data_IF_053713240549
#
_entry.id   IF_053713240549
#
_cell.length_a   1.000
_cell.length_b   1.000
_cell.length_c   1.000
_cell.angle_alpha   90.00
_cell.angle_beta   90.00
_cell.angle_gamma   90.00
#
_symmetry.space_group_name_H-M   'P 1'
#
loop_
_entity.id
_entity.type
_entity.pdbx_description
1 polymer ?
2 polymer ?
3 non-polymer ?
4 non-polymer ?
5 non-polymer ?
6 non-polymer ?
7 water ?
#
# COMPACT_ATOMS: atom_id res chain seq x y z
N UNK A 1 -13.59 -20.40 13.25
CA UNK A 1 -13.93 -19.03 13.69
C UNK A 1 -12.79 -18.46 14.56
N UNK A 2 -11.56 -18.92 14.32
CA UNK A 2 -10.40 -18.40 15.05
C UNK A 2 -10.02 -17.01 14.51
N UNK A 3 -9.99 -16.02 15.40
CA UNK A 3 -9.75 -14.62 15.00
C UNK A 3 -8.93 -13.83 15.99
N UNK A 4 -8.20 -12.84 15.47
CA UNK A 4 -7.53 -11.83 16.28
C UNK A 4 -7.95 -10.46 15.78
N UNK A 5 -8.66 -9.73 16.63
CA UNK A 5 -9.18 -8.37 16.34
C UNK A 5 -8.29 -7.27 16.88
N UNK A 6 -7.63 -6.54 15.98
CA UNK A 6 -6.72 -5.48 16.40
C UNK A 6 -7.35 -4.10 16.37
N UNK A 7 -6.81 -3.22 17.21
CA UNK A 7 -7.37 -1.89 17.30
C UNK A 7 -7.01 -1.05 16.07
N UNK A 8 -7.72 0.06 15.92
CA UNK A 8 -7.62 0.88 14.73
C UNK A 8 -6.36 1.69 14.69
N UNK A 9 -6.16 2.43 13.59
CA UNK A 9 -4.94 3.23 13.45
C UNK A 9 -4.78 4.25 14.59
N UNK A 10 -3.55 4.39 15.09
CA UNK A 10 -3.22 5.32 16.17
C UNK A 10 -2.23 6.36 15.70
N UNK A 11 -2.51 7.62 16.03
CA UNK A 11 -1.54 8.67 15.89
C UNK A 11 -1.08 9.05 17.29
N UNK A 12 0.22 8.99 17.53
CA UNK A 12 0.76 9.58 18.74
C UNK A 12 1.95 10.50 18.49
N UNK A 13 2.07 11.47 19.37
CA UNK A 13 3.19 12.38 19.32
C UNK A 13 4.41 11.72 19.96
N UNK A 14 5.62 12.12 19.49
CA UNK A 14 6.83 11.50 20.08
C UNK A 14 6.85 11.65 21.61
N UNK A 15 7.25 10.57 22.30
CA UNK A 15 7.31 10.53 23.76
C UNK A 15 6.03 10.08 24.45
N UNK A 16 4.92 10.03 23.72
CA UNK A 16 3.64 9.67 24.32
C UNK A 16 3.34 8.20 24.05
N UNK A 17 3.27 7.43 25.13
CA UNK A 17 3.14 5.99 25.00
C UNK A 17 1.89 5.61 24.21
N UNK A 18 2.01 4.51 23.49
CA UNK A 18 0.91 3.99 22.71
C UNK A 18 0.64 2.57 23.17
N UNK A 19 -0.64 2.25 23.26
CA UNK A 19 -1.09 0.94 23.65
C UNK A 19 -2.01 0.44 22.57
N UNK A 20 -1.75 -0.77 22.09
CA UNK A 20 -2.62 -1.36 21.09
C UNK A 20 -3.12 -2.70 21.60
N UNK A 21 -4.28 -3.12 21.11
CA UNK A 21 -4.97 -4.27 21.69
C UNK A 21 -5.30 -5.30 20.62
N UNK A 22 -5.42 -6.55 21.04
CA UNK A 22 -5.61 -7.68 20.13
C UNK A 22 -6.54 -8.64 20.85
N UNK A 23 -7.81 -8.58 20.48
CA UNK A 23 -8.86 -9.43 21.05
C UNK A 23 -9.00 -10.75 20.31
N UNK A 24 -8.77 -11.85 21.04
CA UNK A 24 -8.87 -13.19 20.49
C UNK A 24 -10.28 -13.73 20.62
N UNK A 25 -10.72 -14.50 19.63
CA UNK A 25 -11.99 -15.21 19.75
C UNK A 25 -11.99 -16.51 18.96
N UNK A 26 -12.93 -17.40 19.29
CA UNK A 26 -13.08 -18.68 18.59
C UNK A 26 -12.13 -19.76 19.06
N UNK A 27 -11.42 -19.52 20.16
CA UNK A 27 -10.53 -20.52 20.74
C UNK A 27 -10.33 -20.27 22.24
N UNK A 28 -9.72 -21.26 22.91
CA UNK A 28 -9.44 -21.16 24.34
C UNK A 28 -8.16 -20.36 24.58
N UNK A 29 -8.35 -19.09 25.00
CA UNK A 29 -7.29 -18.08 25.06
C UNK A 29 -6.00 -18.50 25.79
N UNK A 30 -6.14 -19.11 26.96
CA UNK A 30 -4.97 -19.44 27.78
C UNK A 30 -4.03 -20.49 27.20
N UNK A 31 -4.50 -21.26 26.22
CA UNK A 31 -3.72 -22.40 25.73
C UNK A 31 -2.63 -22.02 24.72
N UNK A 32 -2.68 -20.79 24.20
CA UNK A 32 -1.83 -20.41 23.06
C UNK A 32 -1.01 -19.16 23.33
N UNK A 33 0.25 -19.18 22.92
CA UNK A 33 1.11 -18.00 23.04
C UNK A 33 0.78 -16.95 21.99
N UNK A 34 0.84 -15.69 22.40
CA UNK A 34 0.63 -14.57 21.49
C UNK A 34 1.93 -13.85 21.21
N UNK A 35 2.18 -13.63 19.92
CA UNK A 35 3.39 -12.98 19.46
C UNK A 35 3.04 -11.63 18.83
N UNK A 36 4.03 -10.75 18.77
CA UNK A 36 3.86 -9.45 18.13
C UNK A 36 4.97 -9.26 17.14
N UNK A 37 4.61 -8.68 15.98
CA UNK A 37 5.52 -8.56 14.86
C UNK A 37 5.39 -7.16 14.30
N UNK A 38 6.53 -6.56 14.00
CA UNK A 38 6.60 -5.18 13.50
C UNK A 38 6.97 -5.17 12.03
N UNK A 39 6.25 -4.34 11.26
CA UNK A 39 6.54 -4.22 9.83
C UNK A 39 6.62 -2.76 9.41
N UNK A 40 7.80 -2.38 8.91
CA UNK A 40 8.04 -1.03 8.40
C UNK A 40 8.45 -1.21 6.96
N UNK A 41 8.11 -0.24 6.08
CA UNK A 41 8.59 -0.32 4.72
C UNK A 41 10.13 -0.46 4.61
N UNK A 42 10.58 -1.41 3.80
CA UNK A 42 12.00 -1.69 3.57
C UNK A 42 12.69 -2.53 4.62
N UNK A 43 11.95 -2.82 5.70
CA UNK A 43 12.52 -3.42 6.89
C UNK A 43 11.80 -4.72 7.27
N UNK A 44 11.13 -5.31 6.28
CA UNK A 44 10.53 -6.64 6.40
C UNK A 44 9.67 -6.85 7.63
N UNK A 45 9.93 -7.95 8.33
CA UNK A 45 9.19 -8.34 9.54
C UNK A 45 10.15 -8.59 10.70
N UNK A 46 9.86 -7.95 11.84
CA UNK A 46 10.65 -8.05 13.06
C UNK A 46 9.81 -8.64 14.15
N UNK A 47 10.30 -9.69 14.82
CA UNK A 47 9.62 -10.28 15.95
C UNK A 47 9.91 -9.44 17.19
N UNK A 48 8.86 -9.02 17.87
CA UNK A 48 9.02 -8.16 19.06
C UNK A 48 9.14 -9.02 20.33
N UNK A 49 8.24 -9.99 20.46
CA UNK A 49 8.24 -10.84 21.63
C UNK A 49 6.97 -11.64 21.68
N UNK A 50 6.79 -12.35 22.78
CA UNK A 50 5.70 -13.28 22.95
C UNK A 50 5.26 -13.32 24.41
N UNK A 51 4.02 -13.69 24.63
CA UNK A 51 3.49 -13.80 25.98
C UNK A 51 2.58 -15.01 26.10
N UNK A 52 2.73 -15.74 27.20
CA UNK A 52 1.89 -16.87 27.54
C UNK A 52 0.70 -16.36 28.35
N UNK A 53 -0.53 -16.46 27.81
CA UNK A 53 -1.60 -15.84 28.58
C UNK A 53 -1.92 -16.60 29.85
N UNK A 54 -1.60 -17.89 29.91
CA UNK A 54 -1.97 -18.71 31.08
C UNK A 54 -1.49 -18.08 32.39
N UNK A 55 -0.22 -17.69 32.46
CA UNK A 55 0.28 -16.98 33.64
C UNK A 55 1.11 -15.74 33.31
N UNK A 56 0.86 -15.17 32.13
CA UNK A 56 1.50 -13.91 31.70
C UNK A 56 3.03 -13.94 31.58
N UNK A 57 3.62 -15.13 31.44
CA UNK A 57 5.06 -15.20 31.17
C UNK A 57 5.34 -14.59 29.80
N UNK A 58 6.36 -13.74 29.72
CA UNK A 58 6.68 -13.10 28.45
C UNK A 58 8.18 -13.17 28.17
N UNK A 59 8.51 -13.13 26.88
CA UNK A 59 9.89 -13.08 26.44
C UNK A 59 9.95 -12.09 25.29
N UNK A 60 10.89 -11.16 25.40
CA UNK A 60 11.10 -10.15 24.37
C UNK A 60 12.41 -10.31 23.65
N UNK A 61 12.38 -9.93 22.37
CA UNK A 61 13.57 -9.62 21.63
C UNK A 61 14.30 -8.50 22.38
N UNK A 62 15.57 -8.77 22.70
CA UNK A 62 16.45 -7.79 23.35
C UNK A 62 16.46 -6.42 22.65
N UNK A 63 16.26 -6.43 21.33
CA UNK A 63 16.21 -5.18 20.57
C UNK A 63 15.11 -4.25 21.10
N UNK A 64 14.03 -4.86 21.63
CA UNK A 64 12.87 -4.13 22.17
C UNK A 64 12.73 -4.14 23.70
N UNK A 65 13.80 -4.48 24.42
CA UNK A 65 13.74 -4.73 25.87
C UNK A 65 13.25 -3.55 26.71
N UNK A 66 13.48 -2.34 26.23
CA UNK A 66 13.16 -1.13 26.97
C UNK A 66 12.05 -0.36 26.28
N UNK A 67 11.48 -0.98 25.26
CA UNK A 67 10.54 -0.32 24.37
C UNK A 67 9.13 -0.91 24.48
N UNK A 68 9.03 -2.23 24.44
CA UNK A 68 7.74 -2.91 24.42
C UNK A 68 7.43 -3.62 25.73
N UNK A 69 6.17 -3.53 26.12
CA UNK A 69 5.64 -4.25 27.27
C UNK A 69 4.42 -5.03 26.81
N UNK A 70 4.44 -6.32 27.08
CA UNK A 70 3.35 -7.21 26.69
C UNK A 70 2.57 -7.63 27.93
N UNK A 71 1.25 -7.50 27.85
CA UNK A 71 0.35 -7.92 28.92
C UNK A 71 -0.83 -8.67 28.30
N UNK A 72 -1.61 -9.35 29.14
CA UNK A 72 -2.88 -9.95 28.71
C UNK A 72 -3.94 -9.67 29.75
N UNK A 73 -5.17 -9.59 29.27
CA UNK A 73 -6.34 -9.56 30.12
C UNK A 73 -7.04 -10.88 29.84
N UNK A 74 -6.88 -11.84 30.75
CA UNK A 74 -7.44 -13.19 30.56
C UNK A 74 -8.96 -13.13 30.53
N UNK A 75 -9.55 -12.28 31.36
CA UNK A 75 -11.01 -12.17 31.46
C UNK A 75 -11.67 -11.72 30.16
N UNK A 76 -10.97 -10.92 29.35
CA UNK A 76 -11.53 -10.43 28.09
C UNK A 76 -10.84 -11.01 26.87
N UNK A 77 -9.99 -12.02 27.09
CA UNK A 77 -9.24 -12.68 26.02
C UNK A 77 -8.53 -11.67 25.10
N UNK A 78 -7.92 -10.66 25.70
CA UNK A 78 -7.25 -9.61 24.95
C UNK A 78 -5.79 -9.49 25.34
N UNK A 79 -4.92 -9.40 24.32
CA UNK A 79 -3.52 -9.11 24.54
C UNK A 79 -3.29 -7.64 24.21
N UNK A 80 -2.38 -7.02 24.95
CA UNK A 80 -1.99 -5.63 24.71
C UNK A 80 -0.46 -5.49 24.54
N UNK A 81 -0.07 -4.57 23.67
CA UNK A 81 1.33 -4.18 23.60
C UNK A 81 1.41 -2.69 23.82
N UNK A 82 2.30 -2.30 24.71
CA UNK A 82 2.57 -0.90 24.97
C UNK A 82 4.00 -0.52 24.59
N UNK A 83 4.13 0.62 23.91
CA UNK A 83 5.44 1.12 23.48
C UNK A 83 5.78 2.40 24.23
N UNK A 84 6.87 2.35 25.02
CA UNK A 84 7.30 3.51 25.80
C UNK A 84 8.01 4.54 24.93
N UNK A 85 7.94 5.79 25.37
CA UNK A 85 8.60 6.93 24.70
C UNK A 85 8.77 6.74 23.17
N UNK A 86 7.67 6.77 22.41
CA UNK A 86 7.82 6.50 20.97
C UNK A 86 8.59 7.56 20.19
N UNK A 87 9.31 7.11 19.17
CA UNK A 87 9.94 8.00 18.20
C UNK A 87 9.43 7.60 16.82
N UNK A 88 9.80 8.38 15.80
CA UNK A 88 9.38 8.05 14.44
C UNK A 88 9.81 6.65 13.99
N UNK A 89 10.85 6.10 14.62
CA UNK A 89 11.28 4.72 14.38
C UNK A 89 10.20 3.71 14.76
N UNK A 90 9.33 4.09 15.69
CA UNK A 90 8.22 3.23 16.08
C UNK A 90 6.99 3.27 15.18
N UNK A 91 6.99 4.16 14.19
CA UNK A 91 5.91 4.13 13.19
C UNK A 91 6.03 2.87 12.37
N UNK A 92 4.94 2.11 12.30
CA UNK A 92 4.92 0.78 11.63
C UNK A 92 3.53 0.18 11.73
N UNK A 93 3.33 -0.93 11.00
CA UNK A 93 2.20 -1.81 11.21
C UNK A 93 2.65 -2.85 12.26
N UNK A 94 1.84 -3.02 13.30
CA UNK A 94 2.11 -4.03 14.32
C UNK A 94 1.06 -5.13 14.21
N UNK A 95 1.52 -6.37 14.08
CA UNK A 95 0.63 -7.51 14.07
C UNK A 95 0.68 -8.24 15.41
N UNK A 96 -0.46 -8.68 15.89
CA UNK A 96 -0.42 -9.81 16.85
C UNK A 96 -0.69 -11.10 16.05
N UNK A 97 -0.14 -12.22 16.51
CA UNK A 97 -0.28 -13.47 15.81
C UNK A 97 -0.15 -14.62 16.82
N UNK A 98 -1.03 -15.60 16.70
CA UNK A 98 -0.99 -16.77 17.62
C UNK A 98 -0.03 -17.83 17.08
N UNK A 99 0.74 -18.45 17.98
CA UNK A 99 1.52 -19.64 17.62
C UNK A 99 0.72 -20.93 17.75
N UNK A 100 0.91 -21.82 16.78
CA UNK A 100 0.33 -23.15 16.77
C UNK A 100 0.69 -23.92 18.05
N UNK A 101 -0.24 -24.72 18.56
CA UNK A 101 0.00 -25.45 19.82
C UNK A 101 1.15 -26.44 19.73
N UNK A 102 1.28 -27.08 18.58
CA UNK A 102 2.18 -28.23 18.41
C UNK A 102 3.47 -27.88 17.67
N UNK A 103 3.35 -26.89 16.78
CA UNK A 103 4.39 -26.59 15.80
C UNK A 103 4.88 -25.17 15.96
N UNK A 104 6.09 -24.94 15.47
CA UNK A 104 6.73 -23.65 15.55
C UNK A 104 6.33 -22.77 14.36
N UNK A 105 5.07 -22.38 14.32
CA UNK A 105 4.64 -21.40 13.32
C UNK A 105 3.50 -20.54 13.81
N UNK A 106 3.27 -19.44 13.09
CA UNK A 106 2.22 -18.48 13.40
C UNK A 106 1.01 -18.87 12.56
N UNK A 107 -0.08 -19.24 13.23
CA UNK A 107 -1.20 -19.86 12.54
C UNK A 107 -2.45 -18.99 12.33
N UNK A 108 -2.51 -17.86 13.02
CA UNK A 108 -3.59 -16.88 12.81
C UNK A 108 -2.98 -15.51 13.03
N UNK A 109 -3.35 -14.53 12.20
CA UNK A 109 -2.82 -13.19 12.36
C UNK A 109 -3.95 -12.19 12.46
N UNK A 110 -3.75 -11.17 13.29
CA UNK A 110 -4.62 -9.98 13.19
C UNK A 110 -4.36 -9.20 11.91
N UNK A 111 -5.18 -8.18 11.67
CA UNK A 111 -5.10 -7.39 10.43
C UNK A 111 -4.03 -6.33 10.46
N UNK A 112 -3.39 -6.16 11.61
CA UNK A 112 -2.38 -5.14 11.83
C UNK A 112 -3.00 -3.85 12.34
N UNK A 113 -2.23 -3.15 13.16
CA UNK A 113 -2.56 -1.81 13.63
C UNK A 113 -1.47 -0.89 13.15
N UNK A 114 -1.86 0.15 12.42
CA UNK A 114 -0.90 1.10 11.93
C UNK A 114 -0.71 2.21 12.95
N UNK A 115 0.55 2.37 13.37
CA UNK A 115 0.92 3.40 14.35
C UNK A 115 1.77 4.46 13.67
N UNK A 116 1.36 5.72 13.80
CA UNK A 116 2.10 6.84 13.27
C UNK A 116 2.58 7.66 14.46
N UNK A 117 3.89 7.81 14.58
CA UNK A 117 4.47 8.66 15.63
C UNK A 117 4.97 9.92 14.97
N UNK A 118 4.30 11.03 15.28
CA UNK A 118 4.55 12.29 14.57
C UNK A 118 4.09 13.47 15.42
N UNK A 119 4.79 14.60 15.28
CA UNK A 119 4.35 15.86 15.89
C UNK A 119 3.45 16.68 14.95
N UNK A 120 3.19 16.15 13.76
CA UNK A 120 2.39 16.86 12.75
C UNK A 120 0.94 16.97 13.19
N UNK A 121 0.30 18.06 12.79
CA UNK A 121 -1.07 18.36 13.19
C UNK A 121 -2.10 17.57 12.40
N UNK A 122 -3.14 17.10 13.08
CA UNK A 122 -4.27 16.51 12.35
C UNK A 122 -4.89 17.59 11.44
N UNK A 123 -5.00 17.29 10.14
CA UNK A 123 -5.41 18.25 9.13
C UNK A 123 -6.39 17.56 8.19
N UNK A 124 -7.46 18.28 7.85
CA UNK A 124 -8.50 17.77 6.94
C UNK A 124 -8.05 17.95 5.49
N UNK A 125 -8.37 16.98 4.62
CA UNK A 125 -8.07 17.13 3.20
C UNK A 125 -9.03 18.11 2.49
N UNK A 126 -8.57 18.64 1.36
CA UNK A 126 -9.43 19.31 0.40
C UNK A 126 -9.64 18.29 -0.69
N UNK A 127 -10.89 18.15 -1.14
CA UNK A 127 -11.23 17.12 -2.13
C UNK A 127 -11.64 17.83 -3.39
N UNK A 128 -10.92 17.55 -4.47
CA UNK A 128 -11.13 18.29 -5.72
C UNK A 128 -11.53 17.35 -6.83
N UNK A 129 -12.52 17.76 -7.64
CA UNK A 129 -13.01 16.96 -8.77
C UNK A 129 -12.05 17.05 -9.96
N UNK A 130 -11.84 15.96 -10.67
CA UNK A 130 -11.01 15.97 -11.87
C UNK A 130 -11.88 15.62 -13.06
N UNK A 131 -12.20 16.64 -13.86
CA UNK A 131 -12.99 16.42 -15.06
C UNK A 131 -12.10 16.78 -16.24
N UNK A 132 -12.33 16.14 -17.41
CA UNK A 132 -11.49 16.49 -18.57
C UNK A 132 -11.72 17.92 -19.08
N UNK A 133 -10.78 18.55 -19.78
CA UNK A 133 -11.13 19.88 -20.36
C UNK A 133 -12.16 19.82 -21.49
N UNK A 134 -12.69 21.00 -21.85
CA UNK A 134 -13.40 21.23 -23.10
C UNK A 134 -12.60 20.59 -24.26
N UNK A 135 -13.19 19.69 -25.06
CA UNK A 135 -14.61 19.30 -25.11
C UNK A 135 -15.29 18.99 -23.80
N UNK A 139 -13.49 9.04 -27.87
CA UNK A 139 -13.08 7.71 -27.39
C UNK A 139 -14.27 6.85 -26.97
N UNK A 140 -14.00 5.59 -26.66
CA UNK A 140 -15.07 4.68 -26.23
C UNK A 140 -15.30 4.81 -24.73
N UNK A 141 -14.33 5.40 -24.04
CA UNK A 141 -14.43 5.54 -22.59
C UNK A 141 -14.00 6.91 -22.13
N UNK A 142 -14.42 7.25 -20.92
CA UNK A 142 -14.01 8.49 -20.29
C UNK A 142 -13.51 8.18 -18.88
N UNK A 143 -12.42 8.86 -18.52
CA UNK A 143 -11.80 8.75 -17.20
C UNK A 143 -11.98 10.04 -16.43
N UNK A 144 -12.47 9.90 -15.21
CA UNK A 144 -12.64 11.02 -14.28
C UNK A 144 -11.81 10.77 -13.07
N UNK A 145 -11.70 11.77 -12.21
CA UNK A 145 -10.88 11.55 -11.03
C UNK A 145 -11.22 12.39 -9.86
N UNK A 146 -10.50 12.12 -8.77
CA UNK A 146 -10.73 12.79 -7.52
C UNK A 146 -9.38 13.00 -6.83
N UNK A 147 -9.05 14.25 -6.46
CA UNK A 147 -7.77 14.57 -5.82
C UNK A 147 -8.06 14.91 -4.36
N UNK A 148 -7.44 14.16 -3.46
CA UNK A 148 -7.61 14.34 -2.02
C UNK A 148 -6.28 14.87 -1.48
N UNK A 149 -6.23 16.19 -1.20
CA UNK A 149 -4.96 16.83 -1.03
C UNK A 149 -4.84 17.40 0.37
N UNK A 150 -3.76 17.04 1.05
CA UNK A 150 -3.39 17.82 2.23
C UNK A 150 -4.01 17.36 3.55
N UNK A 151 -3.97 16.05 3.83
CA UNK A 151 -4.50 15.53 5.08
C UNK A 151 -3.44 14.90 5.97
N UNK A 152 -3.75 14.80 7.27
CA UNK A 152 -2.90 14.07 8.19
C UNK A 152 -3.73 13.69 9.38
N UNK A 153 -3.52 12.49 9.95
CA UNK A 153 -2.71 11.37 9.47
C UNK A 153 -3.48 10.51 8.46
N UNK A 154 -2.88 9.39 8.05
CA UNK A 154 -3.64 8.41 7.29
C UNK A 154 -4.58 7.72 8.28
N UNK A 155 -5.67 7.11 7.77
CA UNK A 155 -6.07 6.96 6.40
C UNK A 155 -7.18 7.86 5.98
N UNK A 156 -7.40 7.85 4.66
CA UNK A 156 -8.70 8.26 4.12
C UNK A 156 -9.33 7.06 3.45
N UNK A 157 -10.66 7.08 3.33
CA UNK A 157 -11.36 6.11 2.48
C UNK A 157 -12.02 6.84 1.31
N UNK A 158 -11.99 6.25 0.13
CA UNK A 158 -12.54 6.90 -1.03
C UNK A 158 -13.37 5.87 -1.75
N UNK A 159 -14.60 6.26 -2.09
CA UNK A 159 -15.45 5.40 -2.94
C UNK A 159 -16.00 6.25 -4.09
N UNK A 160 -16.66 5.60 -5.05
CA UNK A 160 -17.30 6.28 -6.16
C UNK A 160 -18.76 5.86 -6.13
N UNK A 161 -19.67 6.83 -6.28
CA UNK A 161 -21.12 6.59 -6.18
C UNK A 161 -21.51 5.70 -5.02
N UNK A 162 -20.88 6.02 -3.88
CA UNK A 162 -21.21 5.44 -2.55
C UNK A 162 -20.75 4.00 -2.42
N UNK A 163 -19.93 3.57 -3.38
CA UNK A 163 -19.51 2.18 -3.47
C UNK A 163 -20.16 1.42 -4.60
N UNK A 164 -21.18 2.01 -5.23
CA UNK A 164 -21.89 1.37 -6.36
C UNK A 164 -21.09 1.29 -7.66
N UNK A 165 -20.13 2.20 -7.83
CA UNK A 165 -19.17 2.12 -8.94
C UNK A 165 -17.87 1.61 -8.35
N UNK A 166 -17.56 0.35 -8.61
CA UNK A 166 -16.37 -0.28 -8.05
C UNK A 166 -15.40 -0.82 -9.12
N UNK A 167 -15.89 -1.10 -10.33
CA UNK A 167 -15.02 -1.59 -11.41
C UNK A 167 -14.44 -0.39 -12.15
N UNK A 168 -13.32 -0.59 -12.83
CA UNK A 168 -12.65 0.47 -13.57
C UNK A 168 -12.05 1.56 -12.70
N UNK A 169 -11.71 1.22 -11.46
CA UNK A 169 -11.21 2.22 -10.51
C UNK A 169 -9.74 1.95 -10.19
N UNK A 170 -8.94 3.02 -10.08
CA UNK A 170 -7.59 2.89 -9.48
C UNK A 170 -7.50 3.96 -8.43
N UNK A 171 -7.36 3.53 -7.20
CA UNK A 171 -7.09 4.44 -6.12
C UNK A 171 -5.63 4.31 -5.71
N UNK A 172 -4.89 5.41 -5.83
CA UNK A 172 -3.44 5.35 -5.71
C UNK A 172 -2.99 5.56 -4.26
N UNK A 173 -1.98 4.82 -3.84
CA UNK A 173 -1.49 4.99 -2.48
C UNK A 173 -1.12 6.45 -2.20
N UNK A 174 -1.36 6.89 -0.96
CA UNK A 174 -0.96 8.21 -0.55
C UNK A 174 0.53 8.42 -0.54
N UNK A 175 0.90 9.68 -0.72
CA UNK A 175 2.30 10.07 -0.64
C UNK A 175 2.38 11.25 0.32
N UNK A 176 3.33 11.15 1.23
CA UNK A 176 3.60 12.15 2.26
C UNK A 176 4.57 13.18 1.71
N UNK A 177 4.24 14.46 1.89
CA UNK A 177 5.12 15.56 1.52
C UNK A 177 4.94 16.66 2.57
N UNK A 178 6.01 17.02 3.28
CA UNK A 178 5.94 18.14 4.23
C UNK A 178 4.78 18.03 5.23
N UNK A 179 4.69 16.89 5.89
CA UNK A 179 3.68 16.60 6.91
C UNK A 179 2.26 16.44 6.44
N UNK A 180 2.03 16.42 5.12
CA UNK A 180 0.70 16.17 4.59
C UNK A 180 0.69 15.13 3.51
N UNK A 181 -0.36 14.35 3.51
CA UNK A 181 -0.61 13.33 2.49
C UNK A 181 -1.51 13.83 1.37
N UNK A 182 -1.33 13.23 0.20
CA UNK A 182 -2.18 13.47 -0.95
C UNK A 182 -2.37 12.12 -1.64
N UNK A 183 -3.60 11.88 -2.06
CA UNK A 183 -4.00 10.65 -2.73
C UNK A 183 -4.91 11.06 -3.89
N UNK A 184 -5.00 10.19 -4.87
CA UNK A 184 -5.97 10.44 -5.94
C UNK A 184 -6.62 9.12 -6.34
N UNK A 185 -7.72 9.24 -7.09
CA UNK A 185 -8.37 8.07 -7.63
C UNK A 185 -8.91 8.38 -9.02
N UNK A 186 -8.83 7.38 -9.90
CA UNK A 186 -9.43 7.45 -11.24
C UNK A 186 -10.57 6.46 -11.39
N UNK A 187 -11.57 6.86 -12.16
CA UNK A 187 -12.64 5.96 -12.52
C UNK A 187 -12.89 6.09 -14.01
N UNK A 188 -13.05 4.96 -14.69
CA UNK A 188 -13.29 4.93 -16.13
C UNK A 188 -14.61 4.27 -16.41
N UNK A 189 -15.40 4.95 -17.24
CA UNK A 189 -16.72 4.49 -17.63
C UNK A 189 -16.90 4.62 -19.13
N UNK A 190 -17.96 4.02 -19.66
CA UNK A 190 -18.24 4.19 -21.10
C UNK A 190 -18.48 5.67 -21.42
N UNK A 191 -18.08 6.08 -22.61
CA UNK A 191 -18.15 7.48 -22.94
C UNK A 191 -19.57 8.09 -22.90
N UNK A 192 -20.59 7.27 -23.12
CA UNK A 192 -21.98 7.75 -23.01
C UNK A 192 -22.54 7.75 -21.59
N UNK A 193 -21.83 7.17 -20.63
CA UNK A 193 -22.32 7.12 -19.26
C UNK A 193 -22.43 8.49 -18.62
N UNK A 194 -21.33 9.24 -18.70
CA UNK A 194 -21.16 10.54 -18.04
C UNK A 194 -21.04 11.64 -19.12
N UNK A 195 -21.63 12.83 -18.91
CA UNK A 195 -22.19 13.34 -17.65
C UNK A 195 -23.67 13.04 -17.41
N UNK A 196 -24.32 12.28 -18.28
CA UNK A 196 -25.77 12.10 -18.04
C UNK A 196 -26.05 11.33 -16.75
N UNK A 197 -25.25 10.32 -16.45
CA UNK A 197 -25.31 9.68 -15.14
C UNK A 197 -24.28 10.36 -14.27
N UNK A 198 -24.70 10.81 -13.09
CA UNK A 198 -23.78 11.47 -12.19
C UNK A 198 -22.73 10.54 -11.60
N UNK A 199 -21.53 11.06 -11.41
CA UNK A 199 -20.42 10.30 -10.82
C UNK A 199 -19.87 11.19 -9.72
N UNK A 200 -19.81 10.63 -8.50
CA UNK A 200 -19.46 11.40 -7.31
C UNK A 200 -18.41 10.63 -6.54
N UNK A 201 -17.41 11.37 -6.09
CA UNK A 201 -16.34 10.86 -5.26
C UNK A 201 -16.70 11.03 -3.77
N UNK A 202 -16.62 9.97 -2.96
CA UNK A 202 -16.99 10.08 -1.54
C UNK A 202 -15.74 9.84 -0.73
N UNK A 203 -15.35 10.84 0.05
CA UNK A 203 -14.08 10.76 0.77
C UNK A 203 -14.32 10.91 2.25
N UNK A 204 -13.75 10.03 3.06
CA UNK A 204 -13.81 10.21 4.51
C UNK A 204 -12.42 10.26 5.09
N UNK A 205 -12.22 11.19 6.00
CA UNK A 205 -10.96 11.23 6.77
C UNK A 205 -11.37 11.19 8.26
N UNK A 206 -11.37 10.00 8.86
CA UNK A 206 -11.95 9.88 10.20
C UNK A 206 -11.26 10.77 11.23
N UNK A 207 -9.95 10.96 11.10
CA UNK A 207 -9.23 11.74 12.11
C UNK A 207 -9.73 13.16 12.24
N UNK A 208 -10.13 13.77 11.14
CA UNK A 208 -10.66 15.12 11.18
C UNK A 208 -12.19 15.15 11.13
N UNK A 209 -12.84 13.97 11.26
CA UNK A 209 -14.31 13.87 11.14
C UNK A 209 -14.83 14.55 9.86
N UNK A 210 -14.07 14.34 8.77
CA UNK A 210 -14.38 14.86 7.44
C UNK A 210 -15.11 13.79 6.66
N UNK A 211 -16.26 14.15 6.08
CA UNK A 211 -16.94 13.28 5.13
C UNK A 211 -17.51 14.16 4.02
N UNK A 212 -16.98 13.99 2.81
CA UNK A 212 -17.33 14.88 1.68
C UNK A 212 -17.76 14.07 0.44
N UNK A 213 -18.84 14.51 -0.20
CA UNK A 213 -19.24 13.97 -1.48
C UNK A 213 -18.96 15.04 -2.53
N UNK A 214 -18.16 14.70 -3.56
CA UNK A 214 -17.85 15.68 -4.60
C UNK A 214 -18.30 15.15 -5.96
N UNK A 215 -19.33 15.78 -6.53
CA UNK A 215 -19.85 15.43 -7.84
C UNK A 215 -18.90 15.94 -8.91
N UNK A 216 -18.59 15.09 -9.87
CA UNK A 216 -17.70 15.52 -10.95
C UNK A 216 -18.57 16.16 -12.01
N UNK A 217 -18.40 17.46 -12.21
CA UNK A 217 -19.19 18.20 -13.19
C UNK A 217 -18.42 18.41 -14.49
N UNK A 218 -19.11 18.36 -15.63
CA UNK A 218 -18.43 18.63 -16.88
C UNK A 218 -17.97 20.08 -16.95
N UNK A 219 -16.85 20.29 -17.62
CA UNK A 219 -16.34 21.64 -17.86
C UNK A 219 -16.96 22.21 -19.14
N UNK A 220 -17.28 23.49 -19.11
CA UNK A 220 -17.89 24.19 -20.24
C UNK A 220 -17.35 25.60 -20.35
N UNK A 221 -17.79 26.34 -21.37
CA UNK A 221 -17.38 27.74 -21.51
C UNK A 221 -17.70 28.58 -20.27
N UNK B 1 20.14 -14.71 17.42
CA UNK B 1 20.78 -13.81 16.42
C UNK B 1 21.14 -14.53 15.13
N UNK B 2 20.29 -15.46 14.72
CA UNK B 2 20.48 -16.13 13.44
C UNK B 2 19.94 -15.18 12.38
N UNK B 3 20.82 -14.70 11.49
CA UNK B 3 20.43 -13.76 10.44
C UNK B 3 20.06 -14.58 9.22
N UNK B 4 18.88 -14.30 8.66
CA UNK B 4 18.44 -15.00 7.44
C UNK B 4 18.61 -14.09 6.24
N UNK B 5 19.34 -14.60 5.24
CA UNK B 5 19.61 -13.84 4.01
C UNK B 5 18.89 -14.46 2.83
N UNK B 6 17.95 -13.69 2.28
CA UNK B 6 17.12 -14.12 1.17
C UNK B 6 17.60 -13.54 -0.14
N UNK B 7 17.64 -14.36 -1.18
CA UNK B 7 17.92 -13.86 -2.52
C UNK B 7 17.01 -14.56 -3.54
N UNK B 8 16.68 -13.87 -4.63
CA UNK B 8 16.95 -12.44 -4.84
C UNK B 8 16.00 -11.56 -4.03
N UNK B 9 16.36 -10.30 -3.84
CA UNK B 9 15.47 -9.34 -3.17
C UNK B 9 14.15 -9.16 -3.94
N UNK B 10 14.25 -9.00 -5.25
CA UNK B 10 13.09 -8.77 -6.11
C UNK B 10 13.22 -9.66 -7.34
N UNK B 11 12.12 -10.30 -7.74
CA UNK B 11 12.17 -11.08 -8.97
C UNK B 11 10.83 -11.06 -9.69
N UNK B 12 10.85 -11.37 -10.98
CA UNK B 12 9.61 -11.50 -11.72
C UNK B 12 9.72 -12.57 -12.78
N UNK B 13 8.56 -13.11 -13.13
CA UNK B 13 8.48 -14.20 -14.10
C UNK B 13 7.11 -14.25 -14.70
N UNK B 14 7.03 -14.84 -15.90
CA UNK B 14 5.73 -15.09 -16.49
C UNK B 14 5.02 -16.21 -15.75
N UNK B 15 3.68 -16.20 -15.77
CA UNK B 15 2.94 -17.40 -15.37
C UNK B 15 3.51 -18.60 -16.13
N UNK B 16 3.51 -19.75 -15.48
CA UNK B 16 4.02 -20.98 -16.08
C UNK B 16 5.47 -21.28 -15.77
N UNK B 17 6.24 -20.26 -15.40
CA UNK B 17 7.66 -20.45 -15.11
C UNK B 17 7.82 -21.12 -13.75
N UNK B 18 8.95 -21.80 -13.59
CA UNK B 18 9.35 -22.34 -12.29
C UNK B 18 10.22 -21.25 -11.66
N UNK B 19 9.90 -20.85 -10.44
CA UNK B 19 10.73 -19.85 -9.73
C UNK B 19 11.24 -20.44 -8.43
N UNK B 20 12.50 -20.15 -8.13
CA UNK B 20 13.11 -20.61 -6.88
C UNK B 20 13.74 -19.42 -6.17
N UNK B 21 13.56 -19.37 -4.86
CA UNK B 21 14.19 -18.33 -4.05
C UNK B 21 14.82 -19.00 -2.83
N UNK B 22 15.92 -18.43 -2.37
CA UNK B 22 16.77 -19.07 -1.38
C UNK B 22 16.85 -18.26 -0.11
N UNK B 23 17.16 -18.95 0.98
CA UNK B 23 17.24 -18.34 2.29
C UNK B 23 18.40 -19.02 2.97
N UNK B 24 19.46 -18.25 3.18
CA UNK B 24 20.68 -18.71 3.84
C UNK B 24 20.77 -18.21 5.30
N UNK B 25 20.94 -19.14 6.24
CA UNK B 25 21.02 -18.80 7.67
C UNK B 25 22.46 -18.70 8.16
N UNK B 26 22.73 -17.76 9.06
CA UNK B 26 24.09 -17.51 9.55
C UNK B 26 24.64 -18.63 10.44
N UNK B 27 23.74 -19.42 11.01
CA UNK B 27 24.12 -20.69 11.62
C UNK B 27 22.99 -21.70 11.43
N UNK B 28 23.31 -22.98 11.64
CA UNK B 28 22.41 -24.09 11.35
C UNK B 28 21.05 -23.90 11.98
N UNK B 29 19.98 -24.18 11.22
CA UNK B 29 18.62 -24.21 11.76
C UNK B 29 17.97 -25.59 11.55
N UNK B 30 17.10 -25.98 12.48
CA UNK B 30 16.46 -27.28 12.44
C UNK B 30 15.44 -27.47 11.33
N UNK B 31 14.72 -26.38 11.03
CA UNK B 31 13.66 -26.34 10.01
C UNK B 31 13.59 -24.92 9.51
N UNK B 32 13.12 -24.76 8.29
CA UNK B 32 12.75 -23.45 7.78
C UNK B 32 11.24 -23.34 7.59
N UNK B 33 10.72 -22.16 7.86
CA UNK B 33 9.30 -21.84 7.64
C UNK B 33 9.23 -20.73 6.61
N UNK B 34 8.15 -20.70 5.85
CA UNK B 34 8.00 -19.72 4.78
C UNK B 34 6.64 -19.10 4.89
N UNK B 35 6.59 -17.76 4.83
CA UNK B 35 5.34 -17.01 4.89
C UNK B 35 5.15 -16.21 3.61
N UNK B 36 3.89 -16.12 3.19
CA UNK B 36 3.52 -15.38 1.99
C UNK B 36 2.75 -14.13 2.43
N UNK B 37 3.16 -12.96 1.93
CA UNK B 37 2.41 -11.74 2.21
C UNK B 37 2.05 -10.99 0.92
N UNK B 38 0.77 -11.07 0.58
CA UNK B 38 0.23 -10.33 -0.57
C UNK B 38 0.04 -8.88 -0.17
N UNK B 39 0.23 -7.94 -1.12
CA UNK B 39 0.17 -6.53 -0.74
C UNK B 39 -1.14 -6.17 -0.06
N UNK B 40 -1.04 -5.52 1.09
CA UNK B 40 -2.21 -5.05 1.82
C UNK B 40 -2.84 -6.06 2.77
N UNK B 41 -2.32 -7.29 2.82
CA UNK B 41 -2.79 -8.25 3.82
C UNK B 41 -1.70 -8.74 4.76
N UNK B 42 -2.11 -9.48 5.78
CA UNK B 42 -1.20 -10.10 6.74
C UNK B 42 -0.41 -11.24 6.15
N UNK B 43 0.78 -11.53 6.72
CA UNK B 43 1.54 -12.72 6.31
C UNK B 43 0.71 -13.96 6.60
N UNK B 44 0.91 -14.97 5.77
CA UNK B 44 0.20 -16.24 5.95
C UNK B 44 1.19 -17.39 5.79
N UNK B 45 1.08 -18.37 6.68
CA UNK B 45 1.96 -19.54 6.59
C UNK B 45 1.75 -20.31 5.29
N UNK B 46 2.85 -20.60 4.62
CA UNK B 46 2.87 -21.34 3.36
C UNK B 46 3.46 -22.73 3.55
N UNK B 47 4.65 -22.78 4.16
CA UNK B 47 5.38 -24.04 4.31
C UNK B 47 5.97 -24.10 5.71
N UNK B 48 5.77 -25.21 6.42
CA UNK B 48 6.35 -25.35 7.73
C UNK B 48 7.22 -26.60 7.79
N UNK B 49 8.11 -26.65 8.77
CA UNK B 49 9.02 -27.78 8.93
C UNK B 49 9.67 -28.13 7.60
N UNK B 50 10.16 -27.10 6.92
CA UNK B 50 10.96 -27.19 5.70
C UNK B 50 10.21 -27.51 4.41
N UNK B 51 9.38 -28.54 4.43
CA UNK B 51 8.75 -29.04 3.20
C UNK B 51 7.26 -29.38 3.30
N UNK B 52 6.65 -29.17 4.46
CA UNK B 52 5.24 -29.49 4.61
C UNK B 52 4.39 -28.30 4.20
N UNK B 53 3.44 -28.53 3.30
CA UNK B 53 2.54 -27.48 2.86
C UNK B 53 1.49 -27.23 3.92
N UNK B 54 1.23 -25.96 4.19
CA UNK B 54 0.15 -25.58 5.10
C UNK B 54 -1.19 -25.95 4.47
N UNK B 55 -2.21 -26.08 5.32
CA UNK B 55 -3.56 -26.40 4.85
C UNK B 55 -4.01 -25.44 3.75
N UNK B 56 -4.44 -25.99 2.62
CA UNK B 56 -4.96 -25.19 1.50
C UNK B 56 -3.94 -24.64 0.52
N UNK B 57 -2.66 -24.90 0.74
CA UNK B 57 -1.62 -24.42 -0.15
C UNK B 57 -1.50 -25.38 -1.32
N UNK B 58 -1.63 -24.87 -2.55
CA UNK B 58 -1.65 -25.77 -3.72
C UNK B 58 -0.29 -26.43 -3.97
N UNK B 59 -0.34 -27.52 -4.75
CA UNK B 59 0.79 -28.40 -4.99
C UNK B 59 1.96 -27.74 -5.77
N UNK B 60 1.71 -26.59 -6.40
CA UNK B 60 2.79 -25.87 -7.11
C UNK B 60 3.90 -25.34 -6.17
N UNK B 61 3.57 -25.18 -4.89
CA UNK B 61 4.54 -24.74 -3.87
C UNK B 61 5.26 -25.92 -3.24
N UNK B 62 6.59 -25.82 -3.18
CA UNK B 62 7.39 -26.78 -2.41
C UNK B 62 8.51 -26.08 -1.66
N UNK B 63 8.99 -26.71 -0.59
CA UNK B 63 10.13 -26.18 0.13
C UNK B 63 11.15 -27.27 0.33
N UNK B 64 12.42 -26.86 0.38
CA UNK B 64 13.51 -27.83 0.58
C UNK B 64 14.67 -27.21 1.35
N UNK B 65 15.65 -28.05 1.69
CA UNK B 65 16.86 -27.55 2.32
C UNK B 65 17.28 -28.25 3.59
N UNK B 66 18.43 -27.83 4.11
CA UNK B 66 18.98 -28.36 5.35
C UNK B 66 20.16 -27.50 5.80
N UNK B 67 20.50 -27.62 7.08
CA UNK B 67 21.64 -26.91 7.64
C UNK B 67 21.43 -25.42 7.59
N UNK B 68 22.20 -24.75 6.74
CA UNK B 68 22.12 -23.30 6.62
C UNK B 68 21.53 -22.86 5.28
N UNK B 69 21.18 -23.80 4.40
CA UNK B 69 20.67 -23.44 3.07
C UNK B 69 19.30 -24.02 2.74
N UNK B 70 18.32 -23.15 2.47
CA UNK B 70 16.94 -23.55 2.22
C UNK B 70 16.36 -22.81 1.01
N UNK B 71 15.29 -23.35 0.46
CA UNK B 71 14.68 -22.74 -0.74
C UNK B 71 13.20 -23.01 -0.78
N UNK B 72 12.50 -22.12 -1.49
CA UNK B 72 11.12 -22.25 -1.78
C UNK B 72 11.01 -22.24 -3.31
N UNK B 73 10.25 -23.19 -3.84
CA UNK B 73 10.01 -23.25 -5.28
C UNK B 73 8.52 -23.13 -5.62
N UNK B 74 8.20 -22.36 -6.65
CA UNK B 74 6.83 -22.34 -7.18
C UNK B 74 6.91 -22.93 -8.57
N UNK B 75 6.27 -24.08 -8.78
CA UNK B 75 6.38 -24.80 -10.05
C UNK B 75 5.15 -24.55 -10.91
N UNK B 76 5.31 -23.65 -11.86
CA UNK B 76 4.27 -23.07 -12.69
C UNK B 76 3.60 -21.96 -11.91
N UNK B 77 4.30 -20.85 -11.90
CA UNK B 77 3.81 -19.64 -11.29
C UNK B 77 2.43 -19.24 -11.80
N UNK B 78 1.58 -18.71 -10.92
CA UNK B 78 0.27 -18.16 -11.33
C UNK B 78 0.21 -16.65 -11.02
N UNK B 79 -0.60 -15.94 -11.78
CA UNK B 79 -0.73 -14.51 -11.57
C UNK B 79 -1.05 -14.17 -10.12
N UNK B 80 -1.77 -15.04 -9.41
CA UNK B 80 -2.21 -14.74 -8.01
C UNK B 80 -1.07 -14.81 -7.00
N UNK B 81 0.07 -15.37 -7.42
CA UNK B 81 1.19 -15.68 -6.52
C UNK B 81 2.10 -14.47 -6.25
N UNK B 82 1.82 -13.33 -6.90
CA UNK B 82 2.52 -12.07 -6.60
C UNK B 82 2.40 -11.75 -5.12
N UNK B 83 3.56 -11.64 -4.47
CA UNK B 83 3.62 -11.44 -3.04
C UNK B 83 5.06 -11.23 -2.62
N UNK B 84 5.26 -10.84 -1.36
CA UNK B 84 6.57 -10.96 -0.78
C UNK B 84 6.58 -12.21 0.07
N UNK B 85 7.63 -13.01 -0.12
CA UNK B 85 7.81 -14.29 0.57
C UNK B 85 8.94 -14.18 1.61
N UNK B 86 8.66 -14.55 2.85
CA UNK B 86 9.67 -14.46 3.92
C UNK B 86 10.00 -15.83 4.47
N UNK B 87 11.28 -16.14 4.61
CA UNK B 87 11.63 -17.31 5.43
C UNK B 87 11.67 -16.87 6.88
N UNK B 88 11.68 -17.85 7.78
CA UNK B 88 11.56 -17.57 9.21
C UNK B 88 12.18 -18.76 9.94
N UNK B 89 12.93 -18.47 11.00
CA UNK B 89 13.57 -19.54 11.81
C UNK B 89 13.09 -19.55 13.27
N UNK B 90 12.96 -20.75 13.84
CA UNK B 90 12.51 -20.94 15.22
C UNK B 90 13.50 -21.85 15.94
N UNK B 91 14.74 -21.78 15.51
CA UNK B 91 15.83 -22.56 16.11
C UNK B 91 16.40 -21.88 17.36
N UNK B 92 16.57 -20.55 17.29
CA UNK B 92 16.98 -19.77 18.46
C UNK B 92 16.26 -18.46 18.56
N UNK B 93 16.05 -18.02 19.80
CA UNK B 93 15.55 -16.68 20.07
C UNK B 93 16.71 -15.68 19.99
N UNK B 94 16.43 -14.46 19.49
CA UNK B 94 15.13 -13.98 18.99
C UNK B 94 14.74 -14.64 17.68
N UNK B 95 13.44 -14.90 17.53
CA UNK B 95 12.91 -15.37 16.26
C UNK B 95 13.19 -14.29 15.21
N UNK B 96 13.55 -14.74 14.00
CA UNK B 96 13.93 -13.85 12.92
C UNK B 96 13.27 -14.25 11.61
N UNK B 97 13.06 -13.25 10.77
CA UNK B 97 12.66 -13.45 9.38
C UNK B 97 13.79 -12.97 8.47
N UNK B 98 13.88 -13.51 7.26
CA UNK B 98 14.63 -12.86 6.19
C UNK B 98 13.96 -11.56 5.74
N UNK B 99 14.65 -10.83 4.87
CA UNK B 99 14.19 -9.51 4.44
C UNK B 99 13.15 -9.64 3.34
N UNK B 100 12.95 -10.85 2.85
CA UNK B 100 11.87 -11.18 1.88
C UNK B 100 12.33 -11.15 0.43
N UNK B 101 11.63 -11.93 -0.39
CA UNK B 101 11.79 -11.86 -1.84
C UNK B 101 10.46 -11.37 -2.35
N UNK B 102 10.48 -10.23 -3.02
CA UNK B 102 9.26 -9.67 -3.62
C UNK B 102 9.12 -10.26 -5.02
N UNK B 103 8.05 -11.03 -5.23
CA UNK B 103 7.83 -11.71 -6.48
C UNK B 103 6.67 -11.01 -7.21
N UNK B 104 6.94 -10.61 -8.43
CA UNK B 104 5.93 -9.97 -9.28
C UNK B 104 5.85 -10.74 -10.59
N UNK B 105 4.90 -10.33 -11.43
CA UNK B 105 4.56 -11.10 -12.61
C UNK B 105 4.99 -10.36 -13.88
N UNK B 106 5.35 -11.13 -14.90
CA UNK B 106 5.55 -10.56 -16.24
C UNK B 106 4.34 -10.83 -17.10
N UNK B 107 4.13 -9.94 -18.08
CA UNK B 107 3.09 -10.09 -19.07
C UNK B 107 3.55 -9.36 -20.33
N UNK B 108 2.72 -9.38 -21.37
CA UNK B 108 2.99 -8.57 -22.58
C UNK B 108 3.09 -7.10 -22.24
N UNK B 109 4.07 -6.41 -22.85
CA UNK B 109 4.17 -4.97 -22.74
C UNK B 109 2.83 -4.32 -23.12
N UNK B 110 2.42 -3.33 -22.33
CA UNK B 110 1.18 -2.58 -22.58
C UNK B 110 1.41 -1.11 -22.38
N UNK B 111 0.96 -0.31 -23.36
CA UNK B 111 1.06 1.14 -23.24
C UNK B 111 0.03 1.65 -22.26
N UNK B 112 0.34 2.75 -21.53
CA UNK B 112 -0.64 3.33 -20.63
C UNK B 112 -1.75 4.04 -21.40
N UNK B 113 -2.93 4.06 -20.77
CA UNK B 113 -4.01 4.96 -21.18
C UNK B 113 -3.80 6.23 -20.33
N UNK B 114 -3.55 7.36 -21.00
CA UNK B 114 -3.15 8.59 -20.33
C UNK B 114 -4.27 9.59 -20.37
N UNK B 115 -4.59 10.15 -19.19
CA UNK B 115 -5.62 11.18 -19.04
C UNK B 115 -5.05 12.35 -18.24
N UNK B 116 -5.26 13.56 -18.75
CA UNK B 116 -4.81 14.79 -18.09
C UNK B 116 -6.02 15.59 -17.62
N UNK B 117 -5.82 16.26 -16.48
CA UNK B 117 -6.84 17.04 -15.81
C UNK B 117 -6.31 18.38 -15.34
N UNK B 118 -6.93 19.48 -15.77
CA UNK B 118 -6.57 20.81 -15.24
C UNK B 118 -6.97 20.97 -13.77
N UNK B 119 -6.44 21.99 -13.09
CA UNK B 119 -6.88 22.36 -11.74
C UNK B 119 -8.37 22.58 -11.71
N UNK B 120 -9.02 22.12 -10.66
CA UNK B 120 -10.41 22.43 -10.45
C UNK B 120 -10.64 23.90 -10.04
N UNK B 121 -11.84 24.41 -10.33
CA UNK B 121 -12.21 25.75 -9.90
C UNK B 121 -12.07 25.88 -8.41
N UNK B 122 -12.46 24.80 -7.71
CA UNK B 122 -12.39 24.75 -6.25
C UNK B 122 -10.98 24.97 -5.74
N UNK B 123 -10.01 24.28 -6.36
CA UNK B 123 -8.65 24.42 -5.90
C UNK B 123 -8.13 25.80 -6.20
N UNK B 124 -8.50 26.33 -7.37
CA UNK B 124 -8.03 27.67 -7.73
C UNK B 124 -8.48 28.75 -6.74
N UNK B 125 -9.65 28.57 -6.13
CA UNK B 125 -10.12 29.55 -5.14
C UNK B 125 -9.24 29.58 -3.89
N UNK B 126 -8.50 28.51 -3.65
CA UNK B 126 -7.67 28.42 -2.45
C UNK B 126 -6.28 29.02 -2.70
N UNK B 127 -6.00 29.32 -3.96
CA UNK B 127 -4.70 29.91 -4.31
C UNK B 127 -3.64 28.92 -4.78
N UNK B 128 -4.01 27.64 -4.89
CA UNK B 128 -3.12 26.58 -5.39
C UNK B 128 -3.60 26.02 -6.71
N UNK B 129 -2.76 25.26 -7.40
CA UNK B 129 -3.15 24.65 -8.67
C UNK B 129 -2.43 23.33 -8.90
N UNK B 130 -3.18 22.23 -8.97
CA UNK B 130 -2.55 20.95 -9.28
C UNK B 130 -3.02 20.47 -10.64
N UNK B 131 -2.09 19.97 -11.45
CA UNK B 131 -2.43 19.33 -12.71
C UNK B 131 -2.21 17.85 -12.51
N UNK B 132 -3.15 17.00 -12.94
CA UNK B 132 -3.02 15.55 -12.65
C UNK B 132 -3.02 14.79 -13.94
N UNK B 133 -2.18 13.77 -13.99
CA UNK B 133 -2.21 12.84 -15.13
C UNK B 133 -2.28 11.43 -14.62
N UNK B 134 -3.20 10.64 -15.15
CA UNK B 134 -3.24 9.19 -14.83
C UNK B 134 -2.61 8.44 -16.00
N UNK B 135 -1.73 7.49 -15.67
CA UNK B 135 -1.20 6.54 -16.68
C UNK B 135 -1.67 5.18 -16.24
N UNK B 136 -2.73 4.69 -16.89
CA UNK B 136 -3.41 3.50 -16.40
C UNK B 136 -3.19 2.24 -17.24
N UNK B 137 -3.06 1.13 -16.50
CA UNK B 137 -3.01 -0.23 -17.06
C UNK B 137 -1.85 -0.43 -18.04
N UNK B 138 -0.62 -0.24 -17.56
CA UNK B 138 0.56 -0.39 -18.41
C UNK B 138 1.52 -1.46 -17.87
N UNK B 139 2.49 -1.83 -18.69
CA UNK B 139 3.50 -2.81 -18.30
C UNK B 139 4.67 -2.59 -19.24
N UNK B 140 5.93 -2.60 -18.74
CA UNK B 140 6.42 -2.84 -17.39
C UNK B 140 6.22 -1.67 -16.43
N UNK B 141 6.66 -1.85 -15.19
CA UNK B 141 6.42 -0.86 -14.13
C UNK B 141 7.23 0.41 -14.37
N UNK B 142 8.43 0.27 -14.91
CA UNK B 142 9.37 1.42 -14.94
C UNK B 142 9.14 2.37 -16.12
N UNK B 143 8.05 3.11 -16.05
CA UNK B 143 7.70 4.07 -17.09
C UNK B 143 8.21 5.46 -16.69
N UNK B 144 8.50 6.31 -17.67
CA UNK B 144 8.87 7.68 -17.36
C UNK B 144 7.72 8.64 -17.67
N UNK B 145 7.38 9.48 -16.70
CA UNK B 145 6.41 10.56 -16.93
C UNK B 145 7.12 11.91 -16.87
N UNK B 146 6.85 12.78 -17.84
CA UNK B 146 7.55 14.07 -17.96
C UNK B 146 6.52 15.15 -18.14
N UNK B 147 6.63 16.20 -17.34
CA UNK B 147 5.69 17.32 -17.46
C UNK B 147 6.33 18.44 -18.24
N UNK B 148 5.52 19.13 -19.04
CA UNK B 148 6.00 20.33 -19.70
C UNK B 148 5.01 21.47 -19.52
N UNK B 149 5.53 22.65 -19.27
CA UNK B 149 4.72 23.85 -19.12
C UNK B 149 5.23 24.82 -20.20
N UNK B 150 4.37 25.27 -21.11
CA UNK B 150 4.81 26.05 -22.28
C UNK B 150 6.01 25.41 -22.98
N UNK B 151 6.01 24.08 -23.03
CA UNK B 151 7.05 23.30 -23.71
C UNK B 151 8.39 23.13 -23.01
N UNK B 152 8.53 23.70 -21.80
CA UNK B 152 9.72 23.48 -20.95
C UNK B 152 9.44 22.41 -19.91
N UNK B 153 10.38 21.49 -19.75
CA UNK B 153 10.23 20.41 -18.77
C UNK B 153 10.14 21.01 -17.36
N UNK B 154 9.21 20.48 -16.56
CA UNK B 154 9.06 20.86 -15.17
C UNK B 154 9.30 19.61 -14.33
N UNK B 155 10.29 19.65 -13.45
CA UNK B 155 10.55 18.51 -12.59
C UNK B 155 10.14 18.81 -11.15
N UNK B 156 10.23 20.07 -10.74
CA UNK B 156 9.92 20.48 -9.38
C UNK B 156 8.42 20.44 -9.09
N UNK B 157 8.05 19.93 -7.92
CA UNK B 157 6.64 19.89 -7.55
C UNK B 157 5.83 18.75 -8.13
N UNK B 158 6.50 17.69 -8.59
CA UNK B 158 5.83 16.51 -9.16
C UNK B 158 5.80 15.40 -8.11
N UNK B 159 4.61 14.90 -7.83
CA UNK B 159 4.36 13.77 -6.91
C UNK B 159 3.80 12.59 -7.71
N UNK B 160 4.51 11.45 -7.70
CA UNK B 160 4.07 10.22 -8.39
C UNK B 160 3.70 9.09 -7.42
N UNK B 161 2.70 8.31 -7.79
CA UNK B 161 2.32 7.15 -6.98
C UNK B 161 1.87 5.97 -7.87
N UNK B 162 2.50 4.81 -7.69
CA UNK B 162 2.12 3.58 -8.39
C UNK B 162 1.17 2.69 -7.56
N UNK B 163 0.25 2.01 -8.24
CA UNK B 163 -0.53 0.97 -7.59
C UNK B 163 0.30 -0.31 -7.52
N UNK B 164 -0.07 -1.20 -6.61
CA UNK B 164 0.50 -2.54 -6.62
C UNK B 164 0.10 -3.20 -7.92
N UNK B 165 0.94 -4.10 -8.43
CA UNK B 165 0.56 -4.83 -9.65
C UNK B 165 -0.82 -5.44 -9.53
N UNK B 166 -1.60 -5.30 -10.61
CA UNK B 166 -2.96 -5.83 -10.57
C UNK B 166 -2.95 -7.35 -10.51
N UNK B 167 -3.72 -7.95 -9.60
CA UNK B 167 -3.54 -9.40 -9.39
C UNK B 167 -4.21 -10.25 -10.47
N UNK B 168 -5.08 -9.60 -11.24
CA UNK B 168 -5.77 -10.25 -12.36
C UNK B 168 -5.13 -10.02 -13.73
N UNK B 169 -4.80 -8.76 -14.08
CA UNK B 169 -4.22 -8.52 -15.41
C UNK B 169 -2.72 -8.16 -15.43
N UNK B 170 -2.08 -8.13 -14.26
CA UNK B 170 -0.64 -7.92 -14.14
C UNK B 170 -0.16 -6.56 -14.65
N UNK B 171 -1.08 -5.59 -14.82
CA UNK B 171 -0.63 -4.26 -15.17
C UNK B 171 -0.34 -3.41 -13.92
N UNK B 172 0.28 -2.25 -14.15
CA UNK B 172 0.44 -1.21 -13.13
C UNK B 172 -0.31 0.03 -13.57
N UNK B 173 -0.61 0.90 -12.61
CA UNK B 173 -1.16 2.19 -12.97
C UNK B 173 -0.42 3.22 -12.12
N UNK B 174 -0.35 4.46 -12.58
CA UNK B 174 0.33 5.48 -11.79
C UNK B 174 -0.37 6.79 -11.93
N UNK B 175 -0.31 7.59 -10.88
CA UNK B 175 -0.84 8.95 -10.90
C UNK B 175 0.31 9.96 -10.70
N UNK B 176 0.36 10.98 -11.56
CA UNK B 176 1.38 12.00 -11.48
C UNK B 176 0.68 13.36 -11.26
N UNK B 177 1.06 14.04 -10.18
CA UNK B 177 0.45 15.33 -9.82
C UNK B 177 1.51 16.42 -9.77
N UNK B 178 1.29 17.43 -10.61
CA UNK B 178 2.17 18.59 -10.66
C UNK B 178 1.50 19.72 -9.89
N UNK B 179 2.12 20.19 -8.81
CA UNK B 179 1.53 21.29 -8.04
C UNK B 179 2.34 22.58 -8.26
N UNK B 180 1.61 23.63 -8.62
CA UNK B 180 2.11 25.00 -8.87
C UNK B 180 1.31 25.96 -8.00
N UNK B 181 1.75 27.22 -7.87
CA UNK B 181 0.87 28.26 -7.30
C UNK B 181 -0.18 28.64 -8.35
N UNK B 182 -1.30 29.24 -7.93
CA UNK B 182 -2.28 29.71 -8.91
C UNK B 182 -1.57 30.74 -9.80
N UNK B 183 -0.84 31.66 -9.18
CA UNK B 183 -0.13 32.71 -9.94
C UNK B 183 0.74 32.13 -11.06
N UNK B 184 1.46 31.07 -10.75
CA UNK B 184 2.33 30.45 -11.73
C UNK B 184 1.51 29.73 -12.82
N UNK B 185 0.43 29.08 -12.40
CA UNK B 185 -0.44 28.38 -13.34
C UNK B 185 -1.08 29.35 -14.33
N UNK B 186 -1.48 30.53 -13.84
CA UNK B 186 -2.19 31.50 -14.67
C UNK B 186 -1.29 32.25 -15.63
N UNK B 187 0.03 32.12 -15.49
CA UNK B 187 0.93 32.83 -16.42
C UNK B 187 1.50 31.92 -17.54
N UNK B 188 1.02 30.68 -17.60
CA UNK B 188 1.43 29.75 -18.64
C UNK B 188 0.20 29.23 -19.36
N UNK B 189 0.41 28.74 -20.58
CA UNK B 189 -0.70 28.39 -21.48
C UNK B 189 -0.92 26.89 -21.63
N UNK B 190 0.11 26.19 -22.10
CA UNK B 190 0.04 24.75 -22.35
C UNK B 190 0.59 23.93 -21.21
N UNK B 191 -0.15 22.87 -20.92
CA UNK B 191 0.28 21.86 -19.93
C UNK B 191 0.27 20.49 -20.57
N UNK B 192 1.38 19.77 -20.41
CA UNK B 192 1.54 18.50 -21.10
C UNK B 192 2.12 17.43 -20.18
N UNK B 193 1.50 16.26 -20.24
CA UNK B 193 2.16 15.12 -19.63
C UNK B 193 2.45 14.07 -20.67
N UNK B 194 3.69 13.61 -20.61
CA UNK B 194 4.24 12.76 -21.64
C UNK B 194 4.73 11.47 -20.99
N UNK B 195 4.25 10.34 -21.49
CA UNK B 195 4.68 9.03 -20.99
C UNK B 195 5.54 8.30 -21.99
N UNK B 196 6.75 7.92 -21.57
CA UNK B 196 7.70 7.21 -22.43
C UNK B 196 8.29 5.98 -21.75
N UNK B 197 8.61 4.95 -22.53
CA UNK B 197 9.50 3.87 -22.03
C UNK B 197 10.60 3.51 -23.03
N UNK B 198 10.25 2.70 -24.04
CA UNK B 198 11.21 2.33 -25.11
C UNK B 198 10.98 3.23 -26.31
N UNK B 201 8.26 3.09 -29.55
CA UNK B 201 9.12 4.10 -28.94
C UNK B 201 8.37 5.39 -28.67
N UNK B 202 7.52 5.76 -29.64
CA UNK B 202 6.74 6.99 -29.60
C UNK B 202 6.08 7.24 -28.26
N UNK B 203 6.33 8.43 -27.69
CA UNK B 203 5.69 8.80 -26.44
C UNK B 203 4.19 9.01 -26.58
N UNK B 204 3.48 8.80 -25.49
CA UNK B 204 2.07 9.15 -25.42
C UNK B 204 1.98 10.50 -24.73
N UNK B 205 1.31 11.44 -25.40
CA UNK B 205 1.28 12.82 -25.00
C UNK B 205 -0.18 13.22 -24.81
N UNK B 206 -0.51 13.76 -23.65
CA UNK B 206 -1.79 14.43 -23.45
C UNK B 206 -1.53 15.86 -22.98
N UNK B 207 -2.26 16.80 -23.56
CA UNK B 207 -2.05 18.21 -23.27
C UNK B 207 -3.37 18.94 -23.25
N UNK B 208 -3.35 20.10 -22.61
CA UNK B 208 -4.45 21.06 -22.70
C UNK B 208 -3.89 22.47 -22.65
N UNK B 209 -4.70 23.41 -23.15
CA UNK B 209 -4.36 24.82 -23.06
C UNK B 209 -5.28 25.45 -22.03
N UNK B 210 -4.70 26.17 -21.08
CA UNK B 210 -5.46 26.81 -20.00
C UNK B 210 -6.46 27.80 -20.61
N UNK B 211 -7.69 27.76 -20.12
CA UNK B 211 -8.68 28.79 -20.45
C UNK B 211 -8.91 28.95 -21.97
N UNK B 212 -9.01 27.81 -22.67
CA UNK B 212 -9.35 27.85 -24.11
C UNK B 212 -10.62 27.09 -24.50
N UNK B 213 -11.68 27.25 -23.70
CA UNK B 213 -12.95 26.59 -23.96
C UNK B 213 -13.84 27.52 -24.76
X LIG C 1 7.42 -20.51 23.89
X LIG C 1 8.52 -21.35 24.05
X LIG C 1 6.62 -20.86 22.64
X LIG C 1 7.24 -21.74 21.70
X LIG C 1 5.93 -19.64 22.07
X LIG C 1 5.19 -19.85 20.89
X LIG D 1 -3.56 16.64 16.32
X LIG E 1 -21.47 7.72 0.94
X LIG E 1 -21.19 9.17 1.26
X LIG E 1 -20.37 7.14 0.11
X LIG E 1 -22.81 7.60 0.24
X LIG E 1 -21.49 6.95 2.24
X LIG F 1 9.58 -3.91 3.50
X LIG F 1 10.58 -4.93 3.43
X LIG F 1 9.11 -3.60 2.07
X LIG F 1 8.19 -2.50 2.00
X LIG G 1 7.66 -22.34 30.41
X LIG G 1 7.04 -22.63 31.69
X LIG G 1 7.24 -20.94 29.93
X LIG G 1 5.85 -20.60 30.22
X LIG H 1 -0.48 18.78 0.33
#
# INVERSE_FOLDING_TARGET
QVQLQQSGPELVKPGASVKISCKASGYSFNFYWMHWVKQRPGQGLEWIGMIDPSESESRLNQKFKDKATLTVDRSSSTAHMQLSSPTSEDSAVYYCTRSNYRYDYFDVWGAGTTVTVSSAKTTAPSVYPLAPVCGDTTGSSVTLGCLVKGYFPEPVTLTWNSGSLSSGVHTFPAVLQSDLYTLSSSVTVTSSTWPSESITCNVAHPASSTKVDKKIEPRGP
QIVLTQSPAIMSAFPGESVTMTCSASSSVSYMYWYQQKPGSSPRLLIYDTSNLASGVPVRFSGSGSGTSYSLTINRLEAEDGATYYCQQWTSYPLTFGAGTKLELKRADAAPTVSIFPPSSEQLTSGGASVVCFLNNFYPKDINVKWKIDGSERQNGVLNSWTDQDSKDSTYSMSSTLTLTKDEYERHNSYTCEATHATSTSPIVKSFNRNEC
GOL C1 O1 C2 O2 C3 O3
CL CL
PO4 P O1 O2 O3 O4
EDO C1 O1 C2 O2
EDO C1 O1 C2 O2
CL CL
#
